data_IF_253533845957
#
_entry.id   IF_253533845957
#
_cell.length_a   1.000
_cell.length_b   1.000
_cell.length_c   1.000
_cell.angle_alpha   90.00
_cell.angle_beta   90.00
_cell.angle_gamma   90.00
#
_symmetry.space_group_name_H-M   'P 1'
#
loop_
_entity.id
_entity.type
_entity.pdbx_description
1 polymer ?
2 polymer ?
3 polymer ?
4 polymer ?
#
loop_
_entity_poly.entity_id
_entity_poly.type
_entity_poly.pdbx_seq_one_letter_code
_entity_poly.pdbx_strand_id
4 'polyribonucleotide' 'GGCUGGACUCGUACUUCGGUACUGGAGAAACAGCC' ?
#
# COMPACT_ATOMS: atom_id res chain seq x y z
N UNK A 1 16.87 -9.40 6.15
CA UNK A 1 15.63 -9.71 5.45
C UNK A 1 15.12 -8.53 4.60
N UNK A 2 13.84 -8.21 4.72
CA UNK A 2 13.18 -7.32 3.78
C UNK A 2 13.82 -5.93 3.79
N UNK A 3 14.26 -5.49 2.61
CA UNK A 3 14.80 -4.14 2.44
C UNK A 3 14.60 -3.70 1.00
N UNK A 4 14.29 -2.42 0.84
CA UNK A 4 13.97 -1.81 -0.45
C UNK A 4 14.79 -0.54 -0.59
N UNK A 5 15.49 -0.38 -1.72
CA UNK A 5 16.30 0.81 -1.94
C UNK A 5 16.11 1.30 -3.36
N UNK A 6 15.73 2.58 -3.51
CA UNK A 6 15.37 3.16 -4.80
C UNK A 6 16.37 4.22 -5.20
N UNK A 7 16.47 4.46 -6.50
CA UNK A 7 17.44 5.38 -7.07
C UNK A 7 16.91 5.93 -8.38
N UNK A 8 17.67 6.85 -8.98
CA UNK A 8 17.33 7.50 -10.23
C UNK A 8 16.92 8.95 -10.11
N UNK A 9 16.69 9.45 -8.89
CA UNK A 9 16.18 10.79 -8.73
C UNK A 9 17.15 11.86 -9.21
N UNK A 10 16.65 12.79 -10.00
CA UNK A 10 17.47 13.76 -10.71
C UNK A 10 16.72 15.09 -10.79
N UNK A 11 17.26 16.00 -11.60
CA UNK A 11 16.57 17.19 -12.06
C UNK A 11 16.59 17.15 -13.58
N UNK A 12 15.42 17.28 -14.20
CA UNK A 12 15.29 17.19 -15.65
C UNK A 12 14.28 18.21 -16.13
N UNK A 13 14.44 18.64 -17.39
CA UNK A 13 13.46 19.50 -18.02
C UNK A 13 12.18 18.71 -18.29
N UNK A 14 11.03 19.39 -18.37
CA UNK A 14 9.79 18.70 -18.70
C UNK A 14 9.89 17.98 -20.03
N UNK A 15 9.10 16.90 -20.17
CA UNK A 15 9.16 16.08 -21.35
C UNK A 15 10.33 15.12 -21.41
N UNK A 16 11.20 15.12 -20.40
CA UNK A 16 12.36 14.24 -20.36
C UNK A 16 11.98 12.98 -19.58
N UNK A 17 11.87 11.86 -20.30
CA UNK A 17 11.51 10.60 -19.66
C UNK A 17 12.52 10.25 -18.57
N UNK A 18 12.03 9.64 -17.50
CA UNK A 18 12.86 9.40 -16.33
C UNK A 18 12.55 8.04 -15.75
N UNK A 19 13.58 7.27 -15.43
CA UNK A 19 13.41 5.93 -14.88
C UNK A 19 13.94 5.89 -13.45
N UNK A 20 13.06 5.55 -12.51
CA UNK A 20 13.46 5.27 -11.14
C UNK A 20 13.49 3.76 -10.95
N UNK A 21 14.46 3.27 -10.18
CA UNK A 21 14.56 1.84 -9.94
C UNK A 21 14.49 1.54 -8.44
N UNK A 22 13.77 0.49 -8.11
CA UNK A 22 13.73 -0.07 -6.76
C UNK A 22 14.40 -1.42 -6.81
N UNK A 23 15.53 -1.53 -6.13
CA UNK A 23 16.19 -2.81 -5.87
C UNK A 23 15.59 -3.41 -4.60
N UNK A 24 15.14 -4.65 -4.71
CA UNK A 24 14.40 -5.34 -3.67
C UNK A 24 15.22 -6.53 -3.21
N UNK A 25 15.48 -6.60 -1.91
CA UNK A 25 16.33 -7.66 -1.38
C UNK A 25 15.78 -8.20 -0.07
N UNK A 26 15.95 -9.49 0.16
CA UNK A 26 15.55 -10.10 1.40
C UNK A 26 14.10 -10.56 1.47
N UNK A 27 13.48 -10.88 0.34
CA UNK A 27 12.08 -11.29 0.30
C UNK A 27 12.00 -12.78 0.05
N UNK A 28 11.31 -13.47 0.95
CA UNK A 28 11.13 -14.92 0.86
C UNK A 28 9.89 -15.32 0.06
N UNK A 29 9.17 -14.35 -0.48
CA UNK A 29 7.87 -14.60 -1.11
C UNK A 29 8.02 -14.64 -2.62
N UNK A 30 7.28 -15.54 -3.26
CA UNK A 30 7.20 -15.55 -4.72
C UNK A 30 6.65 -14.23 -5.23
N UNK A 31 5.35 -14.00 -5.06
CA UNK A 31 4.74 -12.73 -5.36
C UNK A 31 4.48 -11.87 -4.14
N UNK A 32 4.41 -10.56 -4.37
CA UNK A 32 3.97 -9.59 -3.37
C UNK A 32 3.60 -8.32 -4.11
N UNK A 33 2.84 -7.45 -3.45
CA UNK A 33 2.50 -6.18 -4.08
C UNK A 33 3.65 -5.19 -3.94
N UNK A 34 4.16 -4.71 -5.07
CA UNK A 34 5.18 -3.66 -5.08
C UNK A 34 4.52 -2.37 -5.51
N UNK A 35 4.43 -1.41 -4.59
CA UNK A 35 3.73 -0.15 -4.80
C UNK A 35 4.73 0.99 -5.00
N UNK A 36 4.30 1.97 -5.79
CA UNK A 36 4.99 3.25 -5.96
C UNK A 36 4.07 4.35 -5.43
N UNK A 37 4.58 5.09 -4.46
CA UNK A 37 3.87 6.18 -3.78
C UNK A 37 4.69 7.45 -3.93
N UNK A 38 4.00 8.59 -4.01
CA UNK A 38 4.59 9.87 -4.38
C UNK A 38 4.20 10.93 -3.36
N UNK A 39 5.16 11.79 -2.99
CA UNK A 39 4.88 12.92 -2.10
C UNK A 39 5.58 14.16 -2.61
N UNK A 40 4.81 15.18 -2.97
CA UNK A 40 5.41 16.46 -3.33
C UNK A 40 5.93 17.17 -2.08
N UNK A 41 7.07 17.86 -2.16
CA UNK A 41 7.64 18.49 -0.97
C UNK A 41 6.65 19.44 -0.31
N UNK A 42 6.48 19.25 0.99
CA UNK A 42 5.53 20.03 1.76
C UNK A 42 4.10 19.54 1.69
N UNK A 43 3.83 18.49 0.91
CA UNK A 43 2.47 18.03 0.67
C UNK A 43 2.34 16.55 1.04
N UNK A 44 1.18 15.97 0.71
CA UNK A 44 0.81 14.67 1.22
C UNK A 44 1.21 13.51 0.32
N UNK A 45 0.82 12.32 0.75
CA UNK A 45 1.14 11.07 0.07
C UNK A 45 0.13 10.80 -1.04
N UNK A 46 0.64 10.34 -2.18
CA UNK A 46 -0.19 10.08 -3.35
C UNK A 46 0.21 8.73 -3.93
N UNK A 47 -0.74 7.80 -3.98
CA UNK A 47 -0.46 6.49 -4.53
C UNK A 47 -0.34 6.58 -6.04
N UNK A 48 0.83 6.22 -6.57
CA UNK A 48 1.05 6.22 -8.01
C UNK A 48 0.48 4.93 -8.58
N UNK A 49 1.10 3.80 -8.24
CA UNK A 49 0.67 2.57 -8.87
C UNK A 49 1.20 1.38 -8.11
N UNK A 50 0.95 0.19 -8.66
CA UNK A 50 1.42 -1.03 -8.04
C UNK A 50 1.55 -2.11 -9.10
N UNK A 51 2.33 -3.13 -8.77
CA UNK A 51 2.56 -4.27 -9.64
C UNK A 51 2.53 -5.53 -8.78
N UNK A 52 2.11 -6.64 -9.37
CA UNK A 52 2.23 -7.94 -8.71
C UNK A 52 3.40 -8.68 -9.34
N UNK A 53 4.42 -8.97 -8.53
CA UNK A 53 5.76 -9.26 -9.03
C UNK A 53 5.78 -10.38 -10.04
N UNK A 54 5.27 -11.56 -9.67
CA UNK A 54 5.40 -12.71 -10.55
C UNK A 54 4.68 -12.56 -11.87
N UNK A 55 3.55 -11.86 -11.88
CA UNK A 55 2.73 -11.75 -13.08
C UNK A 55 3.15 -10.55 -13.91
N UNK A 56 2.37 -10.23 -14.93
CA UNK A 56 2.56 -9.03 -15.71
C UNK A 56 1.53 -7.98 -15.34
N UNK A 57 1.01 -8.06 -14.11
CA UNK A 57 -0.17 -7.32 -13.71
C UNK A 57 0.23 -6.00 -13.05
N UNK A 58 -0.02 -4.89 -13.76
CA UNK A 58 0.26 -3.55 -13.28
C UNK A 58 -1.05 -2.78 -13.16
N UNK A 59 -1.14 -1.92 -12.15
CA UNK A 59 -2.34 -1.15 -11.89
C UNK A 59 -1.93 0.27 -11.51
N UNK A 60 -2.74 1.24 -11.93
CA UNK A 60 -2.42 2.64 -11.73
C UNK A 60 -3.66 3.39 -11.26
N UNK A 61 -3.42 4.55 -10.68
CA UNK A 61 -4.49 5.48 -10.35
C UNK A 61 -5.06 6.08 -11.63
N UNK A 62 -6.28 6.63 -11.50
CA UNK A 62 -6.92 7.26 -12.66
C UNK A 62 -6.05 8.35 -13.25
N UNK A 63 -5.38 9.15 -12.41
CA UNK A 63 -4.59 10.28 -12.88
C UNK A 63 -3.23 9.88 -13.43
N UNK A 64 -2.70 8.72 -13.05
CA UNK A 64 -1.38 8.28 -13.48
C UNK A 64 -1.38 7.39 -14.71
N UNK A 65 -2.54 6.93 -15.17
CA UNK A 65 -2.58 5.84 -16.15
C UNK A 65 -2.06 6.31 -17.49
N UNK A 66 -1.03 5.64 -18.01
CA UNK A 66 -0.44 5.94 -19.29
C UNK A 66 0.75 6.87 -19.24
N UNK A 67 0.89 7.68 -18.19
CA UNK A 67 2.07 8.50 -17.99
C UNK A 67 3.15 7.80 -17.19
N UNK A 68 2.83 6.65 -16.59
CA UNK A 68 3.75 5.90 -15.75
C UNK A 68 3.69 4.44 -16.16
N UNK A 69 4.85 3.78 -16.22
CA UNK A 69 4.90 2.37 -16.57
C UNK A 69 5.78 1.66 -15.55
N UNK A 70 5.18 0.75 -14.79
CA UNK A 70 5.91 -0.07 -13.84
C UNK A 70 6.34 -1.36 -14.55
N UNK A 71 7.61 -1.68 -14.45
CA UNK A 71 8.15 -2.89 -15.04
C UNK A 71 8.85 -3.71 -13.97
N UNK A 72 8.95 -5.01 -14.23
CA UNK A 72 9.49 -5.96 -13.27
C UNK A 72 10.66 -6.70 -13.91
N UNK A 73 11.81 -6.65 -13.25
CA UNK A 73 13.00 -7.38 -13.64
C UNK A 73 13.34 -8.33 -12.50
N UNK A 74 14.20 -9.31 -12.80
CA UNK A 74 14.42 -10.41 -11.86
C UNK A 74 14.66 -9.90 -10.43
N UNK A 75 15.62 -9.00 -10.27
CA UNK A 75 15.84 -8.33 -9.00
C UNK A 75 15.29 -6.89 -8.92
N UNK A 76 14.75 -6.35 -10.01
CA UNK A 76 14.51 -4.91 -10.10
C UNK A 76 13.03 -4.62 -10.37
N UNK A 77 12.59 -3.43 -9.95
CA UNK A 77 11.28 -2.89 -10.32
C UNK A 77 11.48 -1.43 -10.75
N UNK A 78 11.09 -1.12 -11.98
CA UNK A 78 11.31 0.22 -12.52
C UNK A 78 10.00 0.97 -12.68
N UNK A 79 9.99 2.24 -12.26
CA UNK A 79 8.91 3.17 -12.54
C UNK A 79 9.39 4.14 -13.62
N UNK A 80 8.70 4.14 -14.77
CA UNK A 80 9.05 5.01 -15.87
C UNK A 80 8.04 6.15 -15.96
N UNK A 81 8.54 7.38 -15.82
CA UNK A 81 7.76 8.58 -16.10
C UNK A 81 8.02 8.95 -17.55
N UNK A 82 7.01 8.79 -18.41
CA UNK A 82 7.22 8.98 -19.84
C UNK A 82 7.19 10.44 -20.25
N UNK A 83 6.42 11.27 -19.57
CA UNK A 83 6.36 12.71 -19.87
C UNK A 83 6.19 13.50 -18.58
N UNK A 84 7.28 13.71 -17.84
CA UNK A 84 7.17 14.45 -16.58
C UNK A 84 6.78 15.91 -16.80
N UNK A 85 6.05 16.45 -15.84
CA UNK A 85 5.71 17.87 -15.76
C UNK A 85 6.08 18.40 -14.39
N UNK A 86 6.11 19.73 -14.26
CA UNK A 86 6.57 20.33 -13.01
C UNK A 86 5.73 19.93 -11.81
N UNK A 87 4.50 19.44 -12.02
CA UNK A 87 3.71 18.90 -10.93
C UNK A 87 4.07 17.45 -10.60
N UNK A 88 4.94 16.82 -11.40
CA UNK A 88 5.48 15.51 -11.08
C UNK A 88 6.74 15.59 -10.23
N UNK A 89 7.15 16.79 -9.82
CA UNK A 89 8.33 16.97 -9.01
C UNK A 89 8.01 16.60 -7.57
N UNK A 90 8.69 15.58 -7.04
CA UNK A 90 8.31 15.04 -5.74
C UNK A 90 9.37 14.04 -5.29
N UNK A 91 9.14 13.47 -4.11
CA UNK A 91 9.86 12.29 -3.67
C UNK A 91 9.04 11.05 -4.02
N UNK A 92 9.74 9.99 -4.41
CA UNK A 92 9.11 8.74 -4.77
C UNK A 92 9.60 7.65 -3.83
N UNK A 93 8.68 6.99 -3.14
CA UNK A 93 8.96 5.80 -2.36
C UNK A 93 8.41 4.57 -3.09
N UNK A 94 9.13 3.46 -2.97
CA UNK A 94 8.55 2.14 -3.22
C UNK A 94 8.18 1.51 -1.88
N UNK A 95 7.00 0.90 -1.84
CA UNK A 95 6.50 0.21 -0.67
C UNK A 95 6.21 -1.25 -1.03
N UNK A 96 6.12 -2.09 -0.01
CA UNK A 96 5.89 -3.51 -0.22
C UNK A 96 4.72 -3.97 0.64
N UNK A 97 3.85 -4.76 0.03
CA UNK A 97 2.79 -5.46 0.74
C UNK A 97 3.10 -6.96 0.62
N UNK A 98 3.53 -7.53 1.75
CA UNK A 98 3.91 -8.95 1.82
C UNK A 98 2.71 -9.86 2.05
N UNK A 99 1.66 -9.35 2.72
CA UNK A 99 0.50 -10.16 3.06
C UNK A 99 -0.49 -10.29 1.92
N UNK A 100 -0.36 -9.48 0.87
CA UNK A 100 -1.34 -9.34 -0.20
C UNK A 100 -2.69 -8.87 0.33
N UNK A 101 -2.73 -8.28 1.53
CA UNK A 101 -3.94 -7.74 2.12
C UNK A 101 -4.08 -6.24 1.96
N UNK A 102 -3.10 -5.58 1.34
CA UNK A 102 -3.23 -4.22 0.87
C UNK A 102 -2.44 -3.18 1.64
N UNK A 103 -1.94 -3.52 2.83
CA UNK A 103 -1.24 -2.54 3.64
C UNK A 103 0.27 -2.62 3.39
N UNK A 104 0.92 -1.45 3.45
CA UNK A 104 2.33 -1.33 3.11
C UNK A 104 3.16 -1.50 4.37
N UNK A 105 3.83 -2.64 4.49
CA UNK A 105 4.68 -2.97 5.63
C UNK A 105 6.10 -2.42 5.50
N UNK A 106 6.67 -2.45 4.30
CA UNK A 106 8.09 -2.16 4.11
C UNK A 106 8.24 -1.04 3.08
N UNK A 107 8.94 0.02 3.47
CA UNK A 107 9.20 1.17 2.61
C UNK A 107 10.69 1.29 2.32
N UNK A 108 11.01 1.94 1.21
CA UNK A 108 12.35 2.37 0.93
C UNK A 108 12.58 3.74 1.51
N UNK A 109 13.84 4.18 1.59
CA UNK A 109 14.10 5.54 2.10
C UNK A 109 13.54 6.63 1.21
N UNK A 110 13.36 6.37 -0.08
CA UNK A 110 12.81 7.34 -1.00
C UNK A 110 13.87 7.97 -1.88
N UNK A 111 13.42 8.59 -2.96
CA UNK A 111 14.28 9.38 -3.83
C UNK A 111 13.61 10.72 -4.11
N UNK A 112 14.40 11.67 -4.63
CA UNK A 112 13.91 13.00 -4.93
C UNK A 112 14.11 13.30 -6.40
N UNK A 113 13.04 13.73 -7.06
CA UNK A 113 13.08 14.13 -8.46
C UNK A 113 12.54 15.55 -8.59
N UNK A 114 13.26 16.38 -9.34
CA UNK A 114 12.89 17.75 -9.65
C UNK A 114 12.69 17.87 -11.16
N UNK A 115 11.74 18.70 -11.55
CA UNK A 115 11.42 18.97 -12.95
C UNK A 115 11.31 20.46 -13.14
N UNK A 116 12.11 21.02 -14.04
CA UNK A 116 12.11 22.46 -14.30
C UNK A 116 12.25 22.75 -15.79
N UNK B 1 -10.55 6.38 -8.37
CA UNK B 1 -11.99 6.44 -8.12
C UNK B 1 -12.27 6.54 -6.63
N UNK B 2 -11.55 5.75 -5.85
CA UNK B 2 -11.65 5.83 -4.40
C UNK B 2 -11.10 7.16 -3.91
N UNK B 3 -11.82 7.79 -2.97
CA UNK B 3 -11.43 9.07 -2.40
C UNK B 3 -11.55 9.00 -0.90
N UNK B 4 -10.41 9.16 -0.20
CA UNK B 4 -10.37 9.17 1.26
C UNK B 4 -10.33 10.63 1.72
N UNK B 5 -11.37 11.06 2.42
CA UNK B 5 -11.43 12.41 2.97
C UNK B 5 -11.10 12.36 4.46
N UNK B 6 -9.97 12.97 4.83
CA UNK B 6 -9.43 12.88 6.18
C UNK B 6 -9.81 14.17 6.90
N UNK B 7 -10.79 14.08 7.82
CA UNK B 7 -11.51 15.29 8.22
C UNK B 7 -10.64 16.27 8.98
N UNK B 8 -10.06 15.95 10.14
CA UNK B 8 -9.21 16.96 10.78
C UNK B 8 -7.91 17.11 10.01
N UNK B 9 -7.61 18.35 9.60
CA UNK B 9 -6.37 18.65 8.88
C UNK B 9 -5.22 18.91 9.84
N UNK B 10 -5.48 19.66 10.90
CA UNK B 10 -4.48 19.96 11.93
C UNK B 10 -5.12 19.81 13.29
N UNK B 11 -4.43 19.14 14.20
CA UNK B 11 -4.91 19.00 15.57
C UNK B 11 -3.73 19.17 16.51
N UNK B 12 -3.83 20.12 17.44
CA UNK B 12 -2.86 20.30 18.51
C UNK B 12 -3.48 19.87 19.82
N UNK B 13 -2.68 19.22 20.67
CA UNK B 13 -3.21 18.75 21.95
C UNK B 13 -2.17 18.86 23.06
N UNK B 14 -2.58 19.22 24.27
CA UNK B 14 -1.71 19.06 25.43
C UNK B 14 -1.51 17.58 25.74
N UNK B 15 -0.31 17.25 26.25
CA UNK B 15 0.03 15.85 26.51
C UNK B 15 -0.96 15.26 27.51
N UNK B 16 -1.34 14.00 27.27
CA UNK B 16 -2.36 13.35 28.05
C UNK B 16 -3.76 13.46 27.48
N UNK B 17 -3.93 14.20 26.38
CA UNK B 17 -5.23 14.37 25.75
C UNK B 17 -5.47 13.39 24.63
N UNK B 18 -6.75 13.18 24.32
CA UNK B 18 -7.18 12.20 23.33
C UNK B 18 -7.44 12.90 22.01
N UNK B 19 -6.77 12.44 20.95
CA UNK B 19 -6.97 12.95 19.60
C UNK B 19 -7.75 11.91 18.80
N UNK B 20 -8.73 12.39 18.02
CA UNK B 20 -9.60 11.54 17.22
C UNK B 20 -9.55 12.02 15.77
N UNK B 21 -8.98 11.19 14.90
CA UNK B 21 -8.89 11.48 13.47
C UNK B 21 -9.93 10.61 12.77
N UNK B 22 -10.61 11.18 11.77
CA UNK B 22 -11.63 10.44 11.03
C UNK B 22 -11.33 10.48 9.54
N UNK B 23 -11.43 9.32 8.90
CA UNK B 23 -11.40 9.18 7.45
C UNK B 23 -12.75 8.72 6.95
N UNK B 24 -13.19 9.30 5.84
CA UNK B 24 -14.43 8.92 5.17
C UNK B 24 -14.06 8.34 3.81
N UNK B 25 -14.57 7.14 3.53
CA UNK B 25 -14.33 6.47 2.26
C UNK B 25 -15.46 6.80 1.29
N UNK B 26 -15.09 6.99 0.02
CA UNK B 26 -16.09 7.24 -1.03
C UNK B 26 -16.84 5.99 -1.45
N UNK B 27 -16.44 4.82 -0.94
CA UNK B 27 -17.03 3.55 -1.31
C UNK B 27 -16.76 2.57 -0.19
N UNK B 28 -17.48 1.45 -0.19
CA UNK B 28 -17.34 0.52 0.93
C UNK B 28 -16.03 -0.24 0.76
N UNK B 29 -15.08 0.03 1.64
CA UNK B 29 -13.79 -0.66 1.63
C UNK B 29 -13.69 -1.73 2.72
N UNK B 30 -14.69 -1.85 3.58
CA UNK B 30 -14.68 -2.88 4.62
C UNK B 30 -13.41 -2.86 5.46
N UNK B 31 -12.63 -3.93 5.36
CA UNK B 31 -11.44 -4.16 6.17
C UNK B 31 -10.17 -3.62 5.54
N UNK B 32 -10.27 -2.89 4.43
CA UNK B 32 -9.12 -2.52 3.61
C UNK B 32 -8.47 -1.19 3.99
N UNK B 33 -8.84 -0.59 5.12
CA UNK B 33 -8.17 0.61 5.62
C UNK B 33 -6.94 0.26 6.46
N UNK B 34 -5.92 1.10 6.36
CA UNK B 34 -4.70 0.99 7.15
C UNK B 34 -4.16 2.38 7.46
N UNK B 35 -3.73 2.59 8.70
CA UNK B 35 -3.23 3.88 9.18
C UNK B 35 -1.71 3.89 9.25
N UNK B 36 -1.11 4.99 8.78
CA UNK B 36 0.33 5.17 8.65
C UNK B 36 0.78 6.47 9.31
N UNK B 37 1.99 6.43 9.88
CA UNK B 37 2.62 7.58 10.52
C UNK B 37 3.89 7.95 9.76
N UNK B 38 4.09 9.25 9.53
CA UNK B 38 5.30 9.76 8.90
C UNK B 38 5.80 10.98 9.65
N UNK B 39 7.10 11.03 9.86
CA UNK B 39 7.77 12.17 10.45
C UNK B 39 8.70 12.80 9.43
N UNK B 40 9.01 14.10 9.56
CA UNK B 40 9.77 14.78 8.51
C UNK B 40 11.12 14.12 8.27
N UNK B 41 11.48 14.04 6.98
CA UNK B 41 12.76 13.54 6.55
C UNK B 41 12.85 12.03 6.35
N UNK B 42 11.80 11.29 6.68
CA UNK B 42 11.89 9.83 6.67
C UNK B 42 10.63 9.23 6.07
N UNK B 43 10.73 8.02 5.51
CA UNK B 43 9.55 7.33 4.97
C UNK B 43 8.54 7.02 6.05
N UNK B 44 7.28 6.71 5.68
CA UNK B 44 6.26 6.41 6.68
C UNK B 44 6.46 5.08 7.36
N UNK B 45 5.55 4.72 8.27
CA UNK B 45 5.61 3.43 8.93
C UNK B 45 4.20 3.01 9.33
N UNK B 46 3.96 1.70 9.34
CA UNK B 46 2.64 1.17 9.64
C UNK B 46 2.26 1.45 11.09
N UNK B 47 1.03 1.89 11.31
CA UNK B 47 0.41 1.88 12.62
C UNK B 47 -0.68 0.82 12.70
N UNK B 48 -1.72 0.91 11.87
CA UNK B 48 -2.87 0.01 11.97
C UNK B 48 -3.11 -0.64 10.62
N UNK B 49 -3.55 -1.90 10.62
CA UNK B 49 -3.91 -2.60 9.40
C UNK B 49 -5.19 -3.39 9.62
N UNK B 50 -5.91 -3.64 8.53
CA UNK B 50 -7.24 -4.28 8.56
C UNK B 50 -8.18 -3.53 9.50
N UNK B 51 -7.87 -2.25 9.70
CA UNK B 51 -8.68 -1.20 10.29
C UNK B 51 -8.81 -1.24 11.80
N UNK B 52 -8.71 -2.42 12.44
CA UNK B 52 -8.63 -2.48 13.90
C UNK B 52 -7.30 -2.97 14.47
N UNK B 53 -6.39 -3.51 13.66
CA UNK B 53 -5.36 -4.40 14.18
C UNK B 53 -4.02 -3.69 14.30
N UNK B 54 -3.50 -3.59 15.52
CA UNK B 54 -2.26 -2.88 15.75
C UNK B 54 -1.08 -3.61 15.12
N UNK B 55 -0.24 -2.86 14.41
CA UNK B 55 0.93 -3.42 13.79
C UNK B 55 1.97 -3.80 14.84
N UNK B 56 2.89 -4.67 14.44
CA UNK B 56 4.01 -5.03 15.29
C UNK B 56 4.92 -3.82 15.52
N UNK B 57 5.60 -3.81 16.67
CA UNK B 57 6.53 -2.75 16.99
C UNK B 57 5.91 -1.38 17.15
N UNK B 58 4.63 -1.30 17.50
CA UNK B 58 3.95 -0.02 17.66
C UNK B 58 3.38 0.05 19.07
N UNK B 59 3.45 1.20 19.73
CA UNK B 59 2.82 1.33 21.05
C UNK B 59 1.32 1.14 20.97
N UNK B 60 0.75 0.66 22.07
CA UNK B 60 -0.65 0.24 22.12
C UNK B 60 -1.63 1.40 22.29
N UNK B 61 -1.14 2.62 22.43
CA UNK B 61 -2.03 3.76 22.64
C UNK B 61 -2.83 4.11 21.39
N UNK B 62 -2.51 3.50 20.24
CA UNK B 62 -3.21 3.78 19.00
C UNK B 62 -4.40 2.83 18.84
N UNK B 63 -5.55 3.40 18.45
CA UNK B 63 -6.79 2.66 18.27
C UNK B 63 -7.36 3.00 16.91
N UNK B 64 -8.20 2.11 16.40
CA UNK B 64 -8.96 2.42 15.20
C UNK B 64 -10.24 1.62 15.16
N UNK B 65 -11.25 2.20 14.51
CA UNK B 65 -12.57 1.57 14.42
C UNK B 65 -13.15 1.81 13.04
N UNK B 66 -13.46 0.73 12.32
CA UNK B 66 -14.38 0.81 11.20
C UNK B 66 -15.82 0.87 11.66
N UNK B 67 -16.56 1.87 11.16
CA UNK B 67 -18.02 1.87 11.18
C UNK B 67 -18.51 2.28 9.80
N UNK B 68 -19.07 1.34 9.06
CA UNK B 68 -19.47 1.63 7.69
C UNK B 68 -18.31 2.19 6.88
N UNK B 69 -18.49 3.40 6.33
CA UNK B 69 -17.44 4.10 5.62
C UNK B 69 -16.70 5.12 6.49
N UNK B 70 -17.10 5.29 7.75
CA UNK B 70 -16.43 6.17 8.70
C UNK B 70 -15.40 5.36 9.50
N UNK B 71 -14.13 5.68 9.34
CA UNK B 71 -13.05 5.00 10.06
C UNK B 71 -12.34 5.99 10.96
N UNK B 72 -11.89 5.51 12.13
CA UNK B 72 -11.40 6.39 13.17
C UNK B 72 -10.06 5.90 13.72
N UNK B 73 -9.10 6.82 13.83
CA UNK B 73 -7.85 6.59 14.54
C UNK B 73 -7.89 7.40 15.83
N UNK B 74 -7.81 6.72 16.97
CA UNK B 74 -7.96 7.34 18.28
C UNK B 74 -6.70 7.11 19.09
N UNK B 75 -6.01 8.20 19.42
CA UNK B 75 -4.85 8.15 20.30
C UNK B 75 -5.26 8.71 21.66
N UNK B 76 -5.03 7.94 22.72
CA UNK B 76 -5.52 8.32 24.04
C UNK B 76 -4.48 9.11 24.82
N UNK B 77 -3.48 8.44 25.38
CA UNK B 77 -2.31 9.17 25.87
C UNK B 77 -1.44 9.63 24.72
N UNK B 78 -1.29 10.94 24.54
CA UNK B 78 -0.36 11.46 23.54
C UNK B 78 1.04 11.60 24.15
N UNK B 79 2.05 11.59 23.27
CA UNK B 79 3.43 11.84 23.66
C UNK B 79 4.07 12.79 22.65
N UNK B 80 5.34 13.12 22.88
CA UNK B 80 6.02 14.10 22.03
C UNK B 80 6.33 13.52 20.65
N UNK B 81 6.85 12.29 20.60
CA UNK B 81 7.16 11.66 19.32
C UNK B 81 5.92 11.45 18.47
N UNK B 82 4.72 11.63 19.04
CA UNK B 82 3.49 11.65 18.26
C UNK B 82 3.38 12.87 17.37
N UNK B 83 4.34 13.81 17.42
CA UNK B 83 4.32 14.92 16.48
C UNK B 83 4.80 14.40 15.13
N UNK B 84 3.90 14.44 14.15
CA UNK B 84 4.07 13.77 12.87
C UNK B 84 2.78 13.90 12.06
N UNK B 85 2.86 13.63 10.77
CA UNK B 85 1.69 13.58 9.91
C UNK B 85 1.18 12.16 9.80
N UNK B 86 -0.14 11.99 9.88
CA UNK B 86 -0.79 10.69 9.82
C UNK B 86 -1.68 10.60 8.58
N UNK B 87 -1.65 9.44 7.92
CA UNK B 87 -2.50 9.19 6.75
C UNK B 87 -3.28 7.91 6.93
N UNK B 88 -4.43 7.85 6.26
CA UNK B 88 -5.18 6.61 6.08
C UNK B 88 -5.08 6.20 4.61
N UNK B 89 -4.90 4.91 4.38
CA UNK B 89 -4.84 4.29 3.07
C UNK B 89 -5.98 3.29 2.97
N UNK B 90 -6.61 3.22 1.80
CA UNK B 90 -7.77 2.36 1.67
C UNK B 90 -7.93 1.86 0.25
N UNK B 91 -8.61 0.73 0.14
CA UNK B 91 -8.75 0.05 -1.12
C UNK B 91 -7.64 -0.96 -1.35
N UNK B 92 -7.61 -1.47 -2.56
CA UNK B 92 -6.69 -2.52 -2.97
C UNK B 92 -6.27 -2.24 -4.41
N UNK B 93 -5.03 -2.54 -4.76
CA UNK B 93 -4.54 -2.19 -6.10
C UNK B 93 -5.39 -2.75 -7.24
N UNK B 94 -5.92 -3.95 -7.10
CA UNK B 94 -6.70 -4.58 -8.15
C UNK B 94 -8.20 -4.33 -8.00
N UNK B 95 -8.62 -3.60 -6.98
CA UNK B 95 -10.03 -3.26 -6.85
C UNK B 95 -10.41 -2.22 -7.89
N UNK B 96 -11.67 -2.25 -8.32
CA UNK B 96 -12.14 -1.27 -9.30
C UNK B 96 -11.98 0.14 -8.77
N UNK B 97 -12.07 0.34 -7.46
CA UNK B 97 -11.58 1.56 -6.83
C UNK B 97 -10.13 1.30 -6.45
N UNK B 98 -9.20 1.95 -7.13
CA UNK B 98 -7.82 1.68 -6.80
C UNK B 98 -7.46 2.35 -5.48
N UNK B 99 -6.42 1.83 -4.83
CA UNK B 99 -6.02 2.29 -3.50
C UNK B 99 -5.82 3.80 -3.49
N UNK B 100 -6.21 4.43 -2.39
CA UNK B 100 -6.17 5.88 -2.30
C UNK B 100 -5.78 6.32 -0.88
N UNK B 101 -5.08 7.45 -0.82
CA UNK B 101 -4.61 8.06 0.42
C UNK B 101 -5.51 9.22 0.83
N UNK B 102 -5.63 9.41 2.15
CA UNK B 102 -6.30 10.58 2.66
C UNK B 102 -5.42 11.82 2.57
N UNK B 103 -6.07 12.97 2.78
CA UNK B 103 -5.39 14.25 2.67
C UNK B 103 -4.24 14.45 3.64
N UNK B 104 -4.27 13.74 4.77
CA UNK B 104 -3.21 13.84 5.74
C UNK B 104 -3.63 14.64 6.97
N UNK B 105 -2.90 14.43 8.06
CA UNK B 105 -3.11 15.16 9.31
C UNK B 105 -1.75 15.52 9.88
N UNK B 106 -1.69 16.67 10.55
CA UNK B 106 -0.49 17.10 11.25
C UNK B 106 -0.77 17.11 12.75
N UNK B 107 0.09 16.45 13.52
CA UNK B 107 -0.05 16.39 14.97
C UNK B 107 1.20 17.01 15.60
N UNK B 108 1.02 18.16 16.24
CA UNK B 108 2.08 18.82 16.98
C UNK B 108 1.68 18.89 18.44
N UNK B 109 2.62 18.57 19.33
CA UNK B 109 2.37 18.51 20.76
C UNK B 109 2.89 19.80 21.39
N UNK B 110 2.06 20.44 22.22
CA UNK B 110 2.42 21.69 22.85
C UNK B 110 3.40 21.45 23.99
N UNK C 10 -11.21 -3.69 -20.29
CA UNK C 10 -11.94 -4.21 -19.14
C UNK C 10 -10.95 -4.69 -18.09
N UNK C 11 -10.94 -4.03 -16.93
CA UNK C 11 -10.02 -4.40 -15.86
C UNK C 11 -10.54 -5.50 -14.95
N UNK C 12 -11.84 -5.85 -15.04
CA UNK C 12 -12.28 -7.08 -14.42
C UNK C 12 -11.52 -8.27 -14.98
N UNK C 13 -11.19 -8.23 -16.27
CA UNK C 13 -10.43 -9.29 -16.89
C UNK C 13 -9.01 -9.35 -16.34
N UNK C 14 -8.33 -8.20 -16.29
CA UNK C 14 -6.99 -8.17 -15.72
C UNK C 14 -6.99 -8.66 -14.28
N UNK C 15 -8.03 -8.31 -13.52
CA UNK C 15 -8.17 -8.82 -12.17
C UNK C 15 -8.26 -10.35 -12.18
N UNK C 16 -9.09 -10.91 -13.06
CA UNK C 16 -9.28 -12.36 -13.08
C UNK C 16 -7.97 -13.07 -13.44
N UNK C 17 -7.21 -12.52 -14.38
CA UNK C 17 -5.91 -13.10 -14.69
C UNK C 17 -4.98 -13.03 -13.48
N UNK C 18 -5.04 -11.93 -12.73
CA UNK C 18 -4.30 -11.87 -11.46
C UNK C 18 -4.72 -13.01 -10.53
N UNK C 19 -6.04 -13.24 -10.42
CA UNK C 19 -6.55 -14.29 -9.55
C UNK C 19 -5.99 -15.64 -9.95
N UNK C 20 -6.14 -15.99 -11.23
CA UNK C 20 -5.59 -17.25 -11.73
C UNK C 20 -4.10 -17.36 -11.42
N UNK C 21 -3.37 -16.24 -11.52
CA UNK C 21 -1.97 -16.27 -11.14
C UNK C 21 -1.77 -16.48 -9.64
N UNK C 22 -2.76 -16.10 -8.81
CA UNK C 22 -2.65 -16.40 -7.39
C UNK C 22 -2.92 -17.87 -7.11
N UNK C 23 -3.97 -18.43 -7.72
CA UNK C 23 -4.27 -19.84 -7.49
C UNK C 23 -3.17 -20.74 -8.05
N UNK C 24 -2.46 -20.29 -9.09
CA UNK C 24 -1.39 -21.10 -9.64
C UNK C 24 -0.08 -20.94 -8.88
N UNK C 25 0.06 -19.90 -8.07
CA UNK C 25 1.22 -19.76 -7.18
C UNK C 25 1.18 -20.73 -6.01
N UNK C 26 0.10 -21.50 -5.88
CA UNK C 26 -0.10 -22.49 -4.81
C UNK C 26 -0.24 -23.85 -5.47
N UNK C 27 0.88 -24.48 -5.86
CA UNK C 27 0.79 -25.68 -6.69
C UNK C 27 0.32 -26.87 -5.87
N UNK C 28 -0.34 -27.85 -6.49
CA UNK C 28 -0.78 -29.05 -5.76
C UNK C 28 0.40 -29.79 -5.16
N UNK C 29 0.18 -30.54 -4.10
CA UNK C 29 1.27 -31.29 -3.48
C UNK C 29 1.67 -32.51 -4.30
N UNK C 30 2.85 -33.02 -4.00
CA UNK C 30 3.35 -34.24 -4.64
C UNK C 30 2.44 -35.41 -4.30
N UNK C 31 1.84 -36.08 -5.29
CA UNK C 31 0.91 -37.18 -4.99
C UNK C 31 1.59 -38.42 -4.41
N UNK C 32 2.88 -38.61 -4.62
CA UNK C 32 3.59 -39.78 -4.12
C UNK C 32 4.04 -39.55 -2.69
N UNK C 33 3.67 -40.48 -1.81
CA UNK C 33 4.07 -40.38 -0.42
C UNK C 33 3.13 -41.15 0.47
N UNK C 34 3.46 -41.15 1.76
CA UNK C 34 2.66 -41.83 2.77
C UNK C 34 1.25 -41.23 2.80
N UNK C 35 0.28 -42.05 3.21
CA UNK C 35 -1.11 -41.58 3.21
C UNK C 35 -1.28 -40.34 4.07
N UNK C 36 -0.70 -40.31 5.27
CA UNK C 36 -0.83 -39.12 6.10
C UNK C 36 0.29 -38.10 5.90
N UNK C 37 1.35 -38.47 5.18
CA UNK C 37 2.29 -37.44 4.74
C UNK C 37 1.60 -36.46 3.80
N UNK C 38 0.87 -36.98 2.82
CA UNK C 38 0.10 -36.16 1.90
C UNK C 38 -1.17 -35.61 2.55
N UNK C 39 -1.63 -36.20 3.66
CA UNK C 39 -2.65 -35.53 4.45
C UNK C 39 -2.12 -34.21 5.00
N UNK C 40 -0.88 -34.21 5.49
CA UNK C 40 -0.30 -32.97 5.99
C UNK C 40 0.02 -32.01 4.85
N UNK C 41 0.48 -32.55 3.72
CA UNK C 41 0.72 -31.72 2.55
C UNK C 41 -0.56 -30.97 2.15
N UNK C 42 -1.66 -31.72 1.98
CA UNK C 42 -2.92 -31.07 1.66
C UNK C 42 -3.39 -30.17 2.79
N UNK C 43 -3.05 -30.52 4.04
CA UNK C 43 -3.43 -29.69 5.17
C UNK C 43 -2.83 -28.30 5.07
N UNK C 44 -1.54 -28.22 4.76
CA UNK C 44 -0.88 -26.92 4.62
C UNK C 44 -1.32 -26.23 3.33
N UNK C 45 -1.58 -27.00 2.27
CA UNK C 45 -2.08 -26.43 1.02
C UNK C 45 -3.43 -25.77 1.21
N UNK C 46 -4.26 -26.28 2.12
CA UNK C 46 -5.60 -25.74 2.32
C UNK C 46 -5.56 -24.35 2.95
N UNK C 47 -4.62 -24.12 3.87
CA UNK C 47 -4.48 -22.78 4.45
C UNK C 47 -4.19 -21.75 3.37
N UNK C 48 -3.14 -22.00 2.57
CA UNK C 48 -2.77 -21.08 1.50
C UNK C 48 -3.93 -20.84 0.56
N UNK C 49 -4.58 -21.91 0.10
CA UNK C 49 -5.77 -21.74 -0.74
C UNK C 49 -6.87 -20.96 -0.03
N UNK C 50 -6.88 -20.99 1.31
CA UNK C 50 -7.90 -20.26 2.05
C UNK C 50 -7.63 -18.76 2.03
N UNK C 51 -6.36 -18.37 2.25
CA UNK C 51 -5.99 -16.97 2.10
C UNK C 51 -6.27 -16.48 0.69
N UNK C 52 -5.81 -17.23 -0.32
CA UNK C 52 -6.04 -16.85 -1.71
C UNK C 52 -7.52 -16.70 -1.98
N UNK C 53 -8.35 -17.57 -1.41
CA UNK C 53 -9.78 -17.49 -1.66
C UNK C 53 -10.38 -16.24 -1.00
N UNK C 54 -9.96 -15.93 0.23
CA UNK C 54 -10.41 -14.69 0.86
C UNK C 54 -10.06 -13.48 0.00
N UNK C 55 -8.78 -13.37 -0.37
CA UNK C 55 -8.33 -12.21 -1.14
C UNK C 55 -9.08 -12.12 -2.46
N UNK C 56 -9.08 -13.20 -3.22
CA UNK C 56 -9.64 -13.17 -4.57
C UNK C 56 -11.16 -12.93 -4.54
N UNK C 57 -11.85 -13.50 -3.56
CA UNK C 57 -13.28 -13.22 -3.42
C UNK C 57 -13.51 -11.76 -3.08
N UNK C 58 -12.66 -11.19 -2.21
CA UNK C 58 -12.74 -9.77 -1.89
C UNK C 58 -12.55 -8.90 -3.12
N UNK C 59 -11.55 -9.23 -3.95
CA UNK C 59 -11.32 -8.49 -5.18
C UNK C 59 -12.53 -8.61 -6.11
N UNK C 60 -12.97 -9.83 -6.36
CA UNK C 60 -14.05 -10.08 -7.32
C UNK C 60 -15.34 -9.40 -6.90
N UNK C 61 -15.57 -9.26 -5.58
CA UNK C 61 -16.75 -8.53 -5.12
C UNK C 61 -16.74 -7.08 -5.61
N UNK C 62 -15.55 -6.49 -5.78
CA UNK C 62 -15.48 -5.08 -6.14
C UNK C 62 -16.04 -4.83 -7.54
N UNK C 63 -15.91 -5.80 -8.45
CA UNK C 63 -16.44 -5.67 -9.80
C UNK C 63 -17.84 -6.25 -9.97
N UNK C 64 -18.35 -7.02 -9.01
CA UNK C 64 -19.67 -7.63 -9.16
C UNK C 64 -20.57 -7.28 -7.98
N UNK C 65 -20.29 -7.86 -6.82
CA UNK C 65 -20.72 -7.34 -5.53
C UNK C 65 -22.17 -6.96 -5.44
N UNK C 66 -22.42 -5.80 -4.85
CA UNK C 66 -23.78 -5.29 -4.66
C UNK C 66 -24.02 -4.06 -5.53
#
# INVERSE_FOLDING_TARGET
QEQLVESGGRLVTPGTALTLTCKVSGFSLSGFWLNWVRQAPGKGLEWVGAIYRGSGSEWYASWAKGRFTISDTSTTVTLKLTSPTTEDTATYFCAADTTDNGYFTIWGPGTLVTVSSHHHHHH
ELVMTQTPSSVSEPVGGTVTIKCQASQSISSWLSWYQQKPGQPPKLLIYDASNLASGVPSRFMGSGSGTEYTLTISGVQREDAATYYCLGGYPAASYRTAFGGGTELEII
MAGRSGDSDEDLLKAVRLIKFLYQSNPPPNPEGTRQARRNRRRRWRERQRQIHSISERILSTYLGRSAEPVPLQLPPLERLTLDCNEDCGTSG
#
